data_IF_719856168996
#
_entry.id   IF_719856168996
#
_cell.length_a   1.000
_cell.length_b   1.000
_cell.length_c   1.000
_cell.angle_alpha   90.00
_cell.angle_beta   90.00
_cell.angle_gamma   90.00
#
_symmetry.space_group_name_H-M   'P 1'
#
loop_
_entity.id
_entity.type
_entity.pdbx_description
1 polymer ?
#
# COMPACT_ATOMS: atom_id res chain seq x y z
N UNK A 1 -2.77 -35.14 8.80
CA UNK A 1 -1.82 -33.54 9.50
C UNK A 1 -1.03 -33.80 8.39
N UNK A 2 -0.92 -32.70 7.48
CA UNK A 2 -0.02 -33.16 6.29
C UNK A 2 1.83 -32.18 6.67
N UNK A 3 2.41 -33.11 7.07
CA UNK A 3 3.71 -32.42 7.06
C UNK A 3 4.54 -32.14 6.04
N UNK A 4 4.27 -31.47 5.25
CA UNK A 4 5.12 -30.84 4.42
C UNK A 4 6.54 -29.83 5.33
N UNK A 5 7.68 -30.53 5.06
CA UNK A 5 8.65 -30.21 5.90
C UNK A 5 9.49 -29.26 4.75
N UNK A 6 9.15 -28.13 4.65
CA UNK A 6 9.38 -27.15 4.06
C UNK A 6 10.77 -26.92 4.36
N UNK A 7 12.28 -27.67 3.69
CA UNK A 7 13.67 -27.21 3.77
C UNK A 7 13.72 -25.50 3.67
N UNK A 8 14.40 -25.49 4.26
CA UNK A 8 14.49 -23.54 4.09
C UNK A 8 16.47 -24.16 4.09
N UNK A 9 17.16 -22.91 3.40
CA UNK A 9 18.13 -22.79 3.51
C UNK A 9 18.97 -22.70 4.77
N UNK A 10 20.31 -23.05 4.97
CA UNK A 10 20.85 -22.88 6.27
C UNK A 10 21.30 -21.49 6.47
N UNK A 11 21.11 -21.17 8.08
CA UNK A 11 20.67 -19.54 8.36
C UNK A 11 19.52 -18.95 7.33
N UNK A 12 18.76 -19.25 7.35
CA UNK A 12 17.40 -18.87 6.82
C UNK A 12 16.52 -18.76 8.09
N UNK A 13 15.60 -18.12 8.90
CA UNK A 13 14.43 -17.88 9.96
C UNK A 13 13.19 -17.77 9.39
N UNK A 14 12.37 -19.04 9.38
CA UNK A 14 10.96 -18.46 8.93
C UNK A 14 10.46 -17.68 10.13
N UNK A 15 9.64 -16.29 10.13
CA UNK A 15 9.51 -15.59 11.01
C UNK A 15 8.04 -14.94 10.58
N UNK A 16 6.74 -14.49 11.33
CA UNK A 16 5.66 -13.64 11.09
C UNK A 16 5.82 -12.57 10.05
N UNK A 17 5.40 -12.25 9.13
CA UNK A 17 5.19 -10.82 8.77
C UNK A 17 5.33 -9.88 9.50
N UNK A 18 4.70 -9.71 10.40
CA UNK A 18 4.18 -8.93 11.49
C UNK A 18 5.60 -8.81 12.31
N UNK A 19 6.49 -9.73 12.64
CA UNK A 19 7.92 -9.32 13.23
C UNK A 19 8.74 -8.49 12.92
N UNK A 20 8.99 -8.69 11.26
CA UNK A 20 9.60 -7.93 10.50
C UNK A 20 9.32 -6.47 9.54
N UNK A 21 8.24 -6.23 9.83
CA UNK A 21 7.80 -5.07 9.18
C UNK A 21 7.34 -4.24 10.04
N UNK A 22 7.56 -2.89 10.55
CA UNK A 22 6.33 -1.70 10.61
C UNK A 22 5.60 -1.67 9.19
N UNK A 23 3.96 -1.46 10.15
CA UNK A 23 2.83 -1.31 8.50
C UNK A 23 2.08 -0.19 9.46
N UNK A 24 1.44 0.69 8.07
CA UNK A 24 0.29 1.59 8.58
C UNK A 24 -0.54 1.62 7.53
N UNK A 25 -2.19 1.20 8.08
CA UNK A 25 -3.29 1.11 7.73
C UNK A 25 -3.25 1.83 6.64
N UNK A 26 -3.69 1.72 5.58
CA UNK A 26 -4.21 2.83 4.66
C UNK A 26 -5.72 3.20 5.22
N UNK A 27 -6.43 4.48 5.21
CA UNK A 27 -7.35 4.85 5.84
C UNK A 27 -8.00 6.51 4.95
N UNK A 28 -9.39 6.12 4.02
CA UNK A 28 -10.27 6.63 3.50
C UNK A 28 -9.96 8.47 4.33
N UNK A 29 -9.07 9.48 3.21
CA UNK A 29 -9.10 10.65 3.85
C UNK A 29 -10.56 11.39 3.92
N UNK A 30 -10.89 12.49 4.50
CA UNK A 30 -12.29 13.01 4.72
C UNK A 30 -12.51 14.03 3.54
N UNK A 31 -11.92 14.55 2.89
CA UNK A 31 -12.42 15.17 1.56
C UNK A 31 -11.32 14.50 0.08
N UNK A 32 -12.08 13.81 -0.56
CA UNK A 32 -11.97 13.12 -1.71
C UNK A 32 -12.94 13.29 -2.78
N UNK A 33 -11.40 14.26 -4.26
CA UNK A 33 -12.57 14.73 -5.36
C UNK A 33 -11.73 14.45 -7.03
N UNK A 34 -12.93 14.50 -7.71
CA UNK A 34 -11.86 14.16 -9.22
C UNK A 34 -10.95 15.28 -9.50
N UNK A 35 -11.52 16.78 -9.15
CA UNK A 35 -10.50 17.51 -9.37
C UNK A 35 -9.51 18.10 -8.13
N UNK A 36 -8.31 18.78 -8.62
CA UNK A 36 -7.65 18.99 -8.15
C UNK A 36 -8.21 20.50 -7.03
N UNK A 37 -7.39 20.44 -5.79
CA UNK A 37 -8.02 21.49 -4.80
C UNK A 37 -7.20 22.18 -3.84
N UNK A 38 -6.78 23.06 -3.63
CA UNK A 38 -6.20 23.45 -2.26
C UNK A 38 -5.97 22.49 -1.00
N UNK A 39 -4.44 22.22 -1.29
CA UNK A 39 -3.55 20.95 -0.29
C UNK A 39 -4.13 20.32 -0.27
N UNK A 40 -4.23 19.92 -1.75
CA UNK A 40 -4.49 17.93 -2.29
C UNK A 40 -3.57 17.60 -2.91
N UNK A 41 -3.69 15.88 -2.68
CA UNK A 41 -2.87 15.23 -3.44
C UNK A 41 -3.23 14.37 -4.11
N UNK A 42 -2.69 13.67 -5.34
CA UNK A 42 -2.95 12.61 -5.79
C UNK A 42 -3.30 11.14 -4.68
N UNK A 43 -4.54 10.54 -5.32
CA UNK A 43 -5.35 9.75 -4.28
C UNK A 43 -4.89 8.67 -4.76
N UNK A 44 -4.16 7.38 -4.02
CA UNK A 44 -3.94 6.44 -4.67
C UNK A 44 -4.72 5.08 -4.26
N UNK A 45 -5.60 4.78 -5.10
CA UNK A 45 -6.22 3.47 -5.29
C UNK A 45 -5.64 2.46 -6.09
N UNK A 46 -6.45 1.30 -6.95
CA UNK A 46 -5.86 0.26 -7.76
C UNK A 46 -5.69 1.07 -8.91
N UNK A 47 -6.45 1.95 -9.68
CA UNK A 47 -6.74 2.38 -10.75
C UNK A 47 -5.49 3.67 -11.13
N UNK A 48 -5.19 4.61 -9.68
CA UNK A 48 -4.07 5.45 -9.81
C UNK A 48 -2.66 4.73 -9.97
N UNK A 49 -2.60 3.51 -9.86
CA UNK A 49 -1.48 2.18 -9.19
C UNK A 49 -1.21 2.19 -11.05
N UNK A 50 -2.35 1.53 -11.51
CA UNK A 50 -2.55 0.60 -12.61
C UNK A 50 -2.26 1.35 -14.29
N UNK A 51 -3.27 2.73 -14.06
CA UNK A 51 -3.52 3.54 -15.26
C UNK A 51 -3.37 4.92 -15.07
N UNK A 52 -3.82 5.84 -14.31
CA UNK A 52 -3.98 7.12 -14.15
C UNK A 52 -4.74 7.65 -12.64
N UNK A 53 -4.24 8.86 -12.08
CA UNK A 53 -5.08 9.10 -10.78
C UNK A 53 -6.01 9.83 -11.37
N UNK A 54 -7.42 10.05 -11.08
CA UNK A 54 -8.62 10.13 -11.34
C UNK A 54 -9.20 11.03 -10.12
N UNK A 55 -9.14 10.63 -8.61
CA UNK A 55 -9.00 11.43 -7.72
C UNK A 55 -8.00 12.41 -6.77
N UNK A 56 -7.85 12.81 -6.47
CA UNK A 56 -7.31 14.24 -5.29
C UNK A 56 -7.99 13.78 -3.17
N UNK A 57 -7.07 13.83 -2.55
CA UNK A 57 -7.12 13.93 -1.37
C UNK A 57 -6.69 14.81 -0.27
N UNK A 58 -7.17 15.41 0.47
CA UNK A 58 -6.49 16.29 1.21
C UNK A 58 -5.53 15.57 1.81
N UNK A 59 -4.45 16.46 2.26
CA UNK A 59 -3.24 15.93 2.69
C UNK A 59 -3.26 16.19 4.54
N UNK A 60 -4.13 16.62 5.05
CA UNK A 60 -4.28 16.52 6.10
C UNK A 60 -4.66 15.53 6.98
N UNK A 61 -5.49 14.65 6.19
CA UNK A 61 -6.34 13.42 6.86
C UNK A 61 -6.02 11.97 6.41
N UNK A 62 -4.91 12.37 5.01
CA UNK A 62 -4.27 11.03 4.29
C UNK A 62 -3.10 10.46 5.11
N UNK A 63 -3.06 9.38 4.95
CA UNK A 63 -1.83 8.70 5.08
C UNK A 63 -1.03 8.92 3.31
N UNK A 64 0.10 9.69 3.53
CA UNK A 64 0.82 9.88 2.71
C UNK A 64 2.00 8.09 2.53
N UNK A 65 1.82 8.43 1.31
CA UNK A 65 2.94 7.30 0.65
C UNK A 65 4.55 7.33 0.19
N UNK A 66 5.60 7.30 0.42
CA UNK A 66 6.42 7.75 -0.22
C UNK A 66 7.43 6.97 -1.09
N UNK A 67 8.44 6.81 -1.58
CA UNK A 67 9.01 6.15 -2.88
C UNK A 67 9.34 5.11 -1.80
N UNK A 68 9.72 4.72 -1.40
CA UNK A 68 10.92 3.84 -0.69
C UNK A 68 10.07 2.91 0.18
N UNK A 69 8.13 3.29 0.56
CA UNK A 69 7.14 2.46 1.12
C UNK A 69 6.84 1.04 0.14
N UNK A 70 6.55 0.26 0.94
CA UNK A 70 5.81 -0.94 0.59
C UNK A 70 4.54 -1.00 0.41
N UNK A 71 3.40 -1.05 -0.72
CA UNK A 71 2.34 -0.74 -0.45
C UNK A 71 1.77 -1.90 -1.20
N UNK A 72 0.93 -2.58 0.07
CA UNK A 72 0.39 -4.18 -0.06
C UNK A 72 -1.33 -3.88 -0.45
N UNK A 73 -1.64 -5.09 -1.38
CA UNK A 73 -3.25 -4.65 -1.48
C UNK A 73 -4.21 -5.38 -0.35
N UNK A 74 -4.87 -5.24 0.39
CA UNK A 74 -5.00 -6.09 1.70
C UNK A 74 -6.25 -6.54 1.17
N UNK A 75 -7.15 -6.08 0.38
CA UNK A 75 -8.70 -6.38 0.22
C UNK A 75 -8.99 -6.45 -1.34
N UNK A 76 -9.98 -7.03 -1.69
CA UNK A 76 -10.72 -6.91 -3.22
C UNK A 76 -9.80 -7.41 -4.13
N UNK A 77 -10.15 -7.83 -5.35
CA UNK A 77 -9.69 -8.98 -6.10
C UNK A 77 -8.29 -9.08 -6.65
N UNK A 78 -7.53 -7.91 -6.23
CA UNK A 78 -5.63 -7.23 -5.68
C UNK A 78 -4.95 -7.64 -4.53
N UNK A 79 -6.09 -8.67 -4.12
CA UNK A 79 -5.79 -8.70 -2.62
C UNK A 79 -4.27 -9.55 -2.51
N UNK A 80 -3.00 -9.29 -1.62
CA UNK A 80 -1.83 -9.70 -2.02
C UNK A 80 -0.99 -8.86 -3.05
N UNK A 81 -1.23 -8.13 -4.07
CA UNK A 81 -0.72 -7.32 -4.98
C UNK A 81 0.28 -6.35 -4.14
N UNK A 82 1.68 -6.60 -4.29
CA UNK A 82 2.98 -5.88 -3.40
C UNK A 82 3.21 -4.98 -4.64
N UNK A 83 3.23 -3.52 -4.51
CA UNK A 83 3.82 -2.56 -5.10
C UNK A 83 4.75 -1.42 -4.21
N UNK A 84 5.66 -1.67 -5.04
CA UNK A 84 6.47 -0.13 -3.95
C UNK A 84 5.66 1.37 -4.53
N UNK A 85 5.99 2.18 -3.52
CA UNK A 85 5.16 3.54 -3.60
C UNK A 85 6.03 4.61 -4.40
N UNK A 86 5.14 4.98 -4.65
CA UNK A 86 5.36 6.19 -6.16
C UNK A 86 5.09 7.46 -5.41
N UNK A 87 6.10 8.29 -5.37
CA UNK A 87 5.65 9.51 -5.13
C UNK A 87 4.77 10.28 -6.49
N UNK A 88 3.73 11.02 -6.39
CA UNK A 88 2.96 11.19 -7.05
C UNK A 88 2.72 12.82 -6.82
N UNK A 89 3.43 13.49 -7.58
CA UNK A 89 3.58 14.91 -7.75
C UNK A 89 2.50 15.85 -8.87
#
# INVERSE_FOLDING_TARGET
MNNNIHIIPENWVQTSVGEIVLYTKGKKPDVLKAKIFKDSIPYLDINAFEKRVEKYADIETSILVRADDIVIVWDGSRSGLVLKGKVMF
#
